data_IF_129816367087
#
_entry.id   IF_129816367087
#
_cell.length_a   1.000
_cell.length_b   1.000
_cell.length_c   1.000
_cell.angle_alpha   90.00
_cell.angle_beta   90.00
_cell.angle_gamma   90.00
#
_symmetry.space_group_name_H-M   'P 1'
#
loop_
_entity.id
_entity.type
_entity.pdbx_description
1 polymer ?
#
# COMPACT_ATOMS: atom_id res chain seq x y z
N UNK A 1 9.68 22.32 5.39
CA UNK A 1 8.95 21.95 4.00
C UNK A 1 8.99 20.82 4.83
N UNK A 2 7.55 20.16 5.08
CA UNK A 2 6.91 19.07 6.00
C UNK A 2 7.61 18.00 6.59
N UNK A 3 7.98 17.39 7.37
CA UNK A 3 8.17 16.19 8.07
C UNK A 3 7.01 15.43 8.31
N UNK A 4 5.50 15.71 8.11
CA UNK A 4 4.11 14.74 8.14
C UNK A 4 4.30 14.32 6.91
N UNK A 5 5.16 14.62 5.47
CA UNK A 5 4.81 13.93 4.71
C UNK A 5 5.30 12.65 4.24
N UNK A 6 6.33 12.89 4.83
CA UNK A 6 7.48 10.92 4.88
C UNK A 6 6.74 10.29 5.50
N UNK A 7 6.24 10.72 6.82
CA UNK A 7 5.61 9.38 7.49
C UNK A 7 4.31 8.75 6.31
N UNK A 8 3.89 9.45 5.69
CA UNK A 8 2.87 9.00 4.78
C UNK A 8 3.10 8.17 4.07
N UNK A 9 4.35 8.51 3.50
CA UNK A 9 4.48 7.24 2.41
C UNK A 9 5.16 5.92 2.50
N UNK A 10 6.07 6.45 3.56
CA UNK A 10 6.62 5.02 4.33
C UNK A 10 5.09 3.95 4.82
N UNK A 11 3.98 4.88 5.71
CA UNK A 11 2.81 3.84 6.09
C UNK A 11 2.38 3.62 4.59
N UNK A 12 1.97 4.22 3.46
CA UNK A 12 1.50 4.12 2.48
C UNK A 12 2.27 2.62 1.71
N UNK A 13 3.33 2.75 1.70
CA UNK A 13 4.23 1.78 0.87
C UNK A 13 4.51 0.34 1.66
N UNK A 14 4.38 0.74 2.78
CA UNK A 14 4.44 -0.45 3.85
C UNK A 14 2.66 -1.19 3.69
N UNK A 15 1.58 -0.58 3.64
CA UNK A 15 0.15 -0.88 3.65
C UNK A 15 0.10 -1.66 1.82
N UNK A 16 0.83 -1.54 0.95
CA UNK A 16 0.78 -2.54 -0.30
C UNK A 16 1.62 -3.05 -0.12
N UNK A 17 2.66 -3.11 0.23
CA UNK A 17 3.33 -3.85 0.80
C UNK A 17 2.93 -5.64 1.17
N UNK A 18 1.94 -5.26 2.38
CA UNK A 18 1.66 -5.92 3.03
C UNK A 18 0.63 -6.78 2.88
N UNK A 19 0.04 -5.75 1.79
CA UNK A 19 -1.66 -6.34 1.62
C UNK A 19 -1.60 -6.90 0.29
N UNK A 20 -0.89 -6.74 -0.28
CA UNK A 20 -0.13 -7.60 -2.13
C UNK A 20 -0.91 -7.23 -3.13
N UNK A 21 -2.47 -7.10 -2.76
CA UNK A 21 -3.45 -6.99 -3.95
C UNK A 21 -4.57 -6.79 -3.03
N UNK A 22 -5.60 -5.89 -3.94
CA UNK A 22 -7.08 -5.32 -3.79
C UNK A 22 -7.85 -4.71 -4.52
N UNK A 23 -8.96 -4.33 -4.38
CA UNK A 23 -9.89 -3.18 -4.71
C UNK A 23 -9.17 -1.73 -5.43
N UNK A 24 -9.08 -1.30 -6.01
CA UNK A 24 -8.79 0.54 -6.18
C UNK A 24 -9.08 1.16 -5.37
N UNK A 25 -10.74 0.56 -5.03
CA UNK A 25 -11.62 2.06 -4.49
C UNK A 25 -11.08 1.81 -2.88
N UNK A 26 -10.85 0.60 -2.18
CA UNK A 26 -10.49 0.55 -1.39
C UNK A 26 -9.14 1.12 -0.59
N UNK A 27 -8.37 1.08 -1.56
CA UNK A 27 -7.13 1.74 -2.15
C UNK A 27 -6.95 3.23 -1.97
N UNK A 28 -7.57 3.66 -2.37
CA UNK A 28 -7.68 5.25 -2.56
C UNK A 28 -8.42 6.02 -1.24
N UNK A 29 -9.65 5.19 -0.81
CA UNK A 29 -10.12 5.47 0.73
C UNK A 29 -8.91 5.76 2.14
N UNK A 30 -7.76 4.39 2.03
CA UNK A 30 -6.94 4.29 2.66
C UNK A 30 -5.81 4.95 2.72
N UNK A 31 -5.24 5.52 1.23
CA UNK A 31 -4.02 6.01 1.55
C UNK A 31 -4.26 7.77 0.49
N UNK A 32 -5.45 7.93 -0.58
CA UNK A 32 -5.89 9.06 -1.02
C UNK A 32 -5.27 8.43 -2.61
N UNK A 33 -6.19 9.23 -3.84
CA UNK A 33 -6.45 9.03 -4.74
C UNK A 33 -4.82 9.47 -5.75
N UNK A 34 -4.18 10.54 -4.84
CA UNK A 34 -2.51 11.35 -5.30
C UNK A 34 -1.46 9.89 -5.09
N UNK A 35 -1.94 9.77 -3.42
CA UNK A 35 -0.85 8.07 -3.27
C UNK A 35 -1.03 6.80 -4.27
N UNK A 36 -1.91 6.66 -4.72
CA UNK A 36 -2.51 5.75 -5.42
C UNK A 36 -1.45 5.99 -6.94
N UNK A 37 -1.64 7.15 -7.15
CA UNK A 37 -1.46 7.44 -8.61
C UNK A 37 -0.14 7.50 -8.88
N UNK A 38 0.77 8.14 -7.73
CA UNK A 38 1.82 8.22 -7.41
C UNK A 38 2.73 6.46 -7.66
N UNK A 39 1.96 5.62 -6.88
CA UNK A 39 2.19 4.24 -6.91
C UNK A 39 1.88 3.63 -8.05
N UNK A 40 1.36 3.67 -8.90
CA UNK A 40 0.66 3.54 -10.56
C UNK A 40 2.07 3.86 -11.12
N UNK A 41 2.33 5.42 -10.99
CA UNK A 41 3.22 6.25 -12.06
C UNK A 41 4.52 5.27 -11.29
N UNK A 42 5.05 4.92 -10.68
CA UNK A 42 6.39 4.62 -10.37
C UNK A 42 6.51 3.13 -10.28
N UNK A 43 5.23 2.58 -10.62
CA UNK A 43 4.83 0.86 -10.83
C UNK A 43 5.31 -0.04 -9.65
N UNK A 44 4.87 0.76 -8.28
CA UNK A 44 4.69 -0.15 -7.41
C UNK A 44 3.52 -1.06 -7.16
N UNK A 45 2.50 -0.26 -8.08
CA UNK A 45 1.46 -1.32 -8.13
C UNK A 45 1.32 -1.39 -9.31
N UNK A 46 -0.21 -2.59 -9.85
CA UNK A 46 -0.48 -2.65 -11.04
C UNK A 46 -1.61 -2.72 -11.39
N UNK A 47 -2.68 -1.81 -11.85
CA UNK A 47 -4.16 -2.00 -11.93
C UNK A 47 -4.61 -3.27 -12.85
N UNK A 48 -5.73 -3.67 -12.33
CA UNK A 48 -6.19 -4.70 -13.16
C UNK A 48 -7.81 -4.64 -12.96
N UNK A 49 -8.65 -5.43 -14.00
CA UNK A 49 -9.96 -5.60 -13.67
C UNK A 49 -10.40 -6.82 -13.85
N UNK A 50 -11.50 -7.38 -12.74
CA UNK A 50 -12.00 -8.42 -12.62
C UNK A 50 -13.20 -8.54 -13.47
N UNK A 51 -13.18 -9.81 -13.66
CA UNK A 51 -14.72 -10.21 -14.57
C UNK A 51 -15.64 -9.82 -14.22
N UNK A 52 -15.86 -9.25 -12.92
CA UNK A 52 -17.16 -8.46 -12.21
C UNK A 52 -16.96 -6.85 -12.66
N UNK A 53 -16.01 -6.57 -13.51
CA UNK A 53 -15.51 -5.23 -14.00
C UNK A 53 -15.05 -3.95 -12.75
N UNK A 54 -14.72 -5.00 -11.51
CA UNK A 54 -13.57 -4.16 -10.20
C UNK A 54 -12.98 -3.64 -11.05
N UNK A 55 -12.06 -2.51 -10.35
CA UNK A 55 -10.90 -2.01 -10.66
C UNK A 55 -10.83 -2.48 -9.41
N UNK A 56 -8.96 -3.37 -9.56
CA UNK A 56 -8.13 -3.69 -8.68
C UNK A 56 -6.98 -3.54 -8.82
N UNK A 57 -5.87 -3.57 -7.83
CA UNK A 57 -4.82 -3.45 -8.01
C UNK A 57 -3.61 -4.83 -7.46
N UNK A 58 -2.69 -4.95 -7.78
CA UNK A 58 -1.60 -5.71 -7.28
C UNK A 58 -0.17 -5.18 -7.27
N UNK A 59 0.48 -5.18 -5.22
CA UNK A 59 1.74 -4.94 -5.51
C UNK A 59 2.82 -6.01 -6.36
N UNK A 60 3.96 -4.99 -7.15
CA UNK A 60 4.85 -5.21 -7.64
C UNK A 60 5.89 -5.82 -6.65
N UNK A 61 6.61 -7.25 -6.86
CA UNK A 61 7.61 -6.93 -6.39
C UNK A 61 8.98 -6.25 -5.89
N UNK A 62 8.89 -4.91 -6.81
CA UNK A 62 9.67 -4.07 -6.79
C UNK A 62 9.53 -2.96 -5.46
N UNK A 63 8.47 -2.71 -5.47
CA UNK A 63 7.58 -2.25 -4.65
C UNK A 63 8.24 -2.44 -3.10
N UNK A 64 8.66 -3.84 -2.88
CA UNK A 64 8.89 -4.49 -1.84
C UNK A 64 10.46 -4.34 -1.47
N UNK A 65 11.16 -4.54 -2.73
CA UNK A 65 13.28 -4.20 -2.75
C UNK A 65 12.86 -2.93 -2.01
N UNK A 66 11.97 -1.60 -2.81
CA UNK A 66 12.47 -0.30 -2.47
C UNK A 66 12.20 0.29 -1.14
N UNK A 67 10.99 -0.53 -0.67
CA UNK A 67 10.63 -0.20 0.55
C UNK A 67 11.63 -1.01 1.95
N UNK A 68 12.15 -1.65 1.82
CA UNK A 68 13.72 -2.23 2.39
C UNK A 68 14.22 -1.94 2.05
N UNK A 69 14.95 -1.22 0.81
CA UNK A 69 16.25 -0.64 0.96
C UNK A 69 16.15 0.64 1.56
N UNK A 70 15.17 1.45 1.34
CA UNK A 70 15.00 2.88 1.57
C UNK A 70 14.65 3.25 3.54
N UNK A 71 13.72 1.99 4.21
CA UNK A 71 13.46 2.36 5.00
C UNK A 71 13.53 0.85 6.07
N UNK A 72 14.56 0.04 5.36
CA UNK A 72 14.92 -1.15 6.41
C UNK A 72 14.15 -2.30 6.22
N UNK A 73 14.28 -3.33 6.76
CA UNK A 73 13.30 -4.52 6.95
C UNK A 73 12.15 -4.12 8.20
N UNK A 74 11.12 -4.18 8.01
CA UNK A 74 9.95 -4.17 8.83
C UNK A 74 9.61 -4.59 10.03
N UNK A 75 10.22 -3.90 10.80
CA UNK A 75 10.12 -4.30 12.27
C UNK A 75 8.52 -5.35 12.75
N UNK A 76 8.88 -5.87 13.51
CA UNK A 76 7.53 -7.05 14.32
C UNK A 76 7.07 -6.02 14.44
N UNK A 77 6.54 -5.00 14.67
CA UNK A 77 5.62 -4.29 15.42
C UNK A 77 4.79 -3.82 13.73
N UNK A 78 5.66 -3.44 13.09
CA UNK A 78 4.75 -2.93 12.06
C UNK A 78 4.52 -4.21 10.88
N UNK A 79 5.20 -5.23 11.08
CA UNK A 79 4.67 -6.37 10.92
C UNK A 79 2.76 -6.52 10.88
N UNK A 80 2.82 -6.51 12.21
CA UNK A 80 1.95 -7.00 13.04
C UNK A 80 0.64 -5.86 12.54
N UNK A 81 0.64 -4.42 12.91
CA UNK A 81 -0.01 -3.38 12.53
C UNK A 81 -0.73 -3.82 11.31
N UNK A 82 0.32 -4.04 10.51
CA UNK A 82 -0.17 -4.39 9.03
C UNK A 82 -1.45 -6.03 9.15
N UNK A 83 -1.47 -6.41 9.72
CA UNK A 83 -2.36 -7.82 10.66
C UNK A 83 -3.28 -6.89 11.17
N UNK A 84 -3.46 -6.21 12.03
CA UNK A 84 -4.33 -5.85 13.44
C UNK A 84 -5.27 -5.22 11.94
N UNK A 85 -4.78 -4.43 11.18
CA UNK A 85 -6.12 -3.78 9.89
C UNK A 85 -6.60 -4.78 9.65
N UNK A 86 -6.39 -6.00 9.17
CA UNK A 86 -7.07 -6.67 8.95
C UNK A 86 -8.02 -7.66 9.65
N UNK A 87 -8.28 -7.42 11.21
CA UNK A 87 -8.64 -8.44 12.10
C UNK A 87 -9.51 -7.00 13.03
N UNK A 88 -9.08 -5.66 12.74
CA UNK A 88 -9.69 -5.23 14.14
C UNK A 88 -10.82 -4.18 13.52
N UNK A 89 -11.12 -3.93 12.34
CA UNK A 89 -12.57 -3.38 11.42
C UNK A 89 -13.44 -4.59 11.03
N UNK A 90 -13.91 -5.34 11.95
CA UNK A 90 -14.90 -6.15 12.03
C UNK A 90 -15.49 -6.45 12.89
N UNK A 91 -15.66 -4.75 13.75
CA UNK A 91 -16.72 -4.38 14.57
C UNK A 91 -17.84 -3.53 13.79
#
# INVERSE_FOLDING_TARGET
>A
MSEKNKKNQQEALGYICNRKSGSIDTLINELGSDVVREFELVGFIKRGITADTQATWKAVPSANSFFKSIYGEPTLVQKIKGYFCHYVLRF
#
